data_IF_685197229247
#
_entry.id   IF_685197229247
#
_cell.length_a   1.000
_cell.length_b   1.000
_cell.length_c   1.000
_cell.angle_alpha   90.00
_cell.angle_beta   90.00
_cell.angle_gamma   90.00
#
_symmetry.space_group_name_H-M   'P 1'
#
loop_
_entity.id
_entity.type
_entity.pdbx_description
1 polymer ?
#
# COMPACT_ATOMS: atom_id res chain seq x y z
N UNK A 1 -11.71 16.73 -21.50
CA UNK A 1 -12.21 16.69 -19.70
C UNK A 1 -12.50 15.12 -19.85
N UNK A 2 -13.26 14.65 -21.03
CA UNK A 2 -13.09 13.01 -20.86
C UNK A 2 -12.09 12.52 -21.07
N UNK A 3 -10.97 13.05 -21.76
CA UNK A 3 -9.94 12.15 -22.45
C UNK A 3 -8.97 11.90 -20.57
N UNK A 4 -9.14 13.26 -20.09
CA UNK A 4 -8.44 13.10 -18.52
C UNK A 4 -9.01 11.89 -17.91
N UNK A 5 -10.14 12.00 -17.75
CA UNK A 5 -10.72 10.82 -16.89
C UNK A 5 -10.69 9.80 -16.86
N UNK A 6 -10.58 9.21 -18.54
CA UNK A 6 -10.38 8.48 -19.35
C UNK A 6 -9.03 7.81 -18.77
N UNK A 7 -7.61 8.48 -18.81
CA UNK A 7 -6.22 8.27 -18.78
C UNK A 7 -6.00 8.12 -16.98
N UNK A 8 -6.93 8.40 -16.33
CA UNK A 8 -6.80 8.56 -14.88
C UNK A 8 -6.88 7.02 -14.78
N UNK A 9 -8.23 6.78 -15.31
CA UNK A 9 -8.81 5.22 -15.05
C UNK A 9 -7.98 4.21 -15.53
N UNK A 10 -7.46 4.50 -16.96
CA UNK A 10 -6.10 3.57 -17.19
C UNK A 10 -5.22 3.28 -16.35
N UNK A 11 -4.21 4.50 -16.24
CA UNK A 11 -3.54 4.33 -15.42
C UNK A 11 -3.64 3.37 -14.13
N UNK A 12 -4.82 3.14 -13.50
CA UNK A 12 -4.87 2.57 -12.56
C UNK A 12 -5.74 1.07 -13.27
N UNK A 13 -5.70 1.03 -13.73
CA UNK A 13 -6.58 -0.12 -14.31
C UNK A 13 -5.05 -0.93 -14.53
N UNK A 14 -4.53 -0.52 -15.28
CA UNK A 14 -3.33 -1.00 -15.76
C UNK A 14 -2.30 -1.60 -14.66
N UNK A 15 -2.44 -0.59 -13.67
CA UNK A 15 -1.31 -0.77 -12.04
C UNK A 15 -2.05 -1.76 -11.60
N UNK A 16 -3.19 -2.33 -11.43
CA UNK A 16 -4.51 -3.26 -10.73
C UNK A 16 -3.59 -4.49 -11.51
N UNK A 17 -4.12 -4.91 -12.77
CA UNK A 17 -3.51 -5.84 -13.59
C UNK A 17 -2.17 -6.33 -13.36
N UNK A 18 -1.72 -5.33 -13.31
CA UNK A 18 -0.09 -6.03 -12.97
C UNK A 18 0.23 -6.46 -11.82
N UNK A 19 -0.43 -5.35 -10.89
CA UNK A 19 -0.53 -6.08 -9.59
C UNK A 19 -1.01 -7.51 -9.65
N UNK A 20 -1.83 -7.88 -10.14
CA UNK A 20 -2.81 -9.02 -9.75
C UNK A 20 -1.80 -10.73 -10.51
N UNK A 21 -0.59 -9.76 -11.39
CA UNK A 21 0.34 -10.78 -12.06
C UNK A 21 1.76 -11.26 -11.11
N UNK A 22 1.29 -10.05 -9.93
CA UNK A 22 3.04 -10.35 -9.09
C UNK A 22 3.00 -11.76 -8.12
N UNK A 23 3.64 -12.27 -7.54
CA UNK A 23 3.61 -13.33 -7.02
C UNK A 23 3.99 -12.73 -5.41
N UNK A 24 4.54 -11.39 -5.54
CA UNK A 24 5.01 -10.49 -4.36
C UNK A 24 3.66 -9.44 -3.91
N UNK A 25 3.40 -9.48 -2.53
CA UNK A 25 2.40 -8.36 -1.99
C UNK A 25 2.66 -7.04 -2.29
N UNK A 26 1.20 -6.95 -3.14
CA UNK A 26 1.01 -5.56 -4.08
C UNK A 26 -0.37 -5.29 -3.11
N UNK A 27 0.14 -3.52 -2.67
CA UNK A 27 -1.22 -2.67 -2.37
C UNK A 27 -1.26 -1.27 -2.96
N UNK A 28 -2.65 -1.65 -3.14
CA UNK A 28 -3.11 0.15 -4.45
C UNK A 28 -3.88 0.88 -3.80
N UNK A 29 -3.52 2.28 -3.83
CA UNK A 29 -4.38 3.40 -3.26
C UNK A 29 -4.54 4.01 -3.80
N UNK A 30 -5.86 5.08 -4.04
CA UNK A 30 -6.14 6.01 -4.90
C UNK A 30 -5.25 7.53 -4.28
N UNK A 31 -5.40 8.67 -4.92
CA UNK A 31 -5.11 9.58 -3.79
C UNK A 31 -5.34 10.22 -3.10
N UNK A 32 -6.13 9.69 -2.09
CA UNK A 32 -6.90 10.06 -0.87
C UNK A 32 -6.34 8.50 0.29
N UNK A 33 -5.69 8.47 -0.59
CA UNK A 33 -5.29 7.31 0.20
C UNK A 33 -5.95 5.84 0.36
N UNK A 34 -7.44 5.87 -0.21
CA UNK A 34 -8.23 4.82 -0.20
C UNK A 34 -7.62 3.85 -0.63
N UNK A 35 -8.06 2.15 -0.02
CA UNK A 35 -7.66 1.39 -0.96
C UNK A 35 -8.37 0.83 -2.29
N UNK A 36 -7.77 0.49 -3.36
CA UNK A 36 -8.15 0.23 -4.57
C UNK A 36 -8.16 -1.67 -4.99
N UNK A 37 -6.63 -1.80 -4.60
CA UNK A 37 -6.66 -3.35 -5.02
C UNK A 37 -5.34 -3.86 -3.95
N UNK A 38 -5.61 -5.30 -3.57
CA UNK A 38 -3.93 -5.44 -3.12
C UNK A 38 -4.63 -7.15 -3.68
N UNK A 39 -3.21 -7.59 -3.53
CA UNK A 39 -3.18 -8.69 -4.31
C UNK A 39 -3.16 -10.13 -3.83
N UNK A 40 -3.56 -11.24 -4.36
CA UNK A 40 -3.49 -12.70 -3.39
C UNK A 40 -2.27 -13.32 -2.32
N UNK A 41 -1.01 -12.55 -3.14
CA UNK A 41 -0.22 -12.61 -2.36
C UNK A 41 -0.12 -11.73 -0.90
N UNK A 42 -0.78 -10.10 -0.92
CA UNK A 42 -1.52 -9.79 -0.14
C UNK A 42 -2.25 -10.05 1.27
N UNK A 43 -3.15 -10.55 0.27
CA UNK A 43 -4.25 -11.10 1.50
C UNK A 43 -3.19 -12.58 1.98
N UNK A 44 -2.63 -12.79 1.74
CA UNK A 44 -1.68 -13.96 2.78
C UNK A 44 -1.01 -13.32 3.71
N UNK A 45 -0.46 -12.13 3.65
CA UNK A 45 0.57 -11.26 4.29
C UNK A 45 -0.32 -10.52 5.68
N UNK A 46 -1.65 -9.94 4.76
CA UNK A 46 -2.81 -8.97 5.58
C UNK A 46 -3.65 -9.78 6.91
N UNK A 47 -3.76 -11.51 6.14
CA UNK A 47 -4.77 -12.20 6.66
C UNK A 47 -6.31 -11.80 6.29
N UNK A 48 -6.47 -10.49 5.30
CA UNK A 48 -7.31 -10.38 4.67
C UNK A 48 -7.82 -10.29 3.27
N UNK A 49 -8.85 -10.96 2.92
CA UNK A 49 -9.07 -10.92 1.08
C UNK A 49 -9.28 -9.69 0.84
N UNK A 50 -9.21 -8.82 -0.29
CA UNK A 50 -9.69 -8.22 -1.05
C UNK A 50 -11.14 -8.38 -1.43
N UNK A 51 -12.08 -7.12 -1.20
CA UNK A 51 -13.46 -7.41 -1.80
C UNK A 51 -14.13 -6.20 -2.53
N UNK A 52 -14.39 -6.14 -3.70
CA UNK A 52 -14.74 -5.12 -4.38
C UNK A 52 -15.72 -4.23 -3.98
N UNK A 53 -15.35 -3.35 -3.43
CA UNK A 53 -16.41 -2.05 -3.56
C UNK A 53 -16.60 -2.02 -1.51
N UNK A 54 -15.80 -2.60 -0.84
CA UNK A 54 -15.30 -2.33 0.57
C UNK A 54 -14.12 -1.83 0.60
N UNK A 55 -13.84 -0.91 0.13
CA UNK A 55 -11.89 -0.33 0.39
C UNK A 55 -11.95 0.10 1.57
N UNK A 56 -11.10 0.12 2.39
CA UNK A 56 -10.58 0.59 3.42
C UNK A 56 -9.98 2.14 3.20
N UNK A 57 -10.47 3.04 3.96
CA UNK A 57 -9.54 4.34 3.77
C UNK A 57 -8.12 4.55 4.51
N UNK A 58 -7.37 5.34 4.46
CA UNK A 58 -6.30 5.33 4.76
C UNK A 58 -5.96 5.70 6.20
N UNK A 59 -6.79 6.36 7.06
CA UNK A 59 -6.99 6.17 8.55
C UNK A 59 -7.33 4.57 8.85
N UNK A 60 -8.31 4.18 7.94
CA UNK A 60 -8.60 2.61 8.61
C UNK A 60 -7.32 1.81 8.53
N UNK A 61 -6.82 1.55 7.56
CA UNK A 61 -5.58 0.58 7.15
C UNK A 61 -4.53 1.09 7.76
N UNK A 62 -4.36 2.17 8.09
CA UNK A 62 -3.10 2.49 8.54
C UNK A 62 -3.22 2.48 10.48
N UNK A 63 -4.19 2.35 10.79
CA UNK A 63 -4.63 1.68 12.14
C UNK A 63 -4.65 -0.21 12.36
N UNK A 64 -5.44 -0.52 11.30
CA UNK A 64 -5.97 -1.80 11.50
C UNK A 64 -5.11 -2.69 11.30
N UNK A 65 -3.62 -2.41 10.78
CA UNK A 65 -2.41 -3.72 10.57
C UNK A 65 -1.66 -2.51 11.86
N UNK A 66 -1.82 -2.43 12.96
CA UNK A 66 -0.98 -1.15 13.67
C UNK A 66 0.46 -1.22 13.53
N UNK A 67 0.51 -1.23 12.02
CA UNK A 67 2.21 -0.65 11.86
C UNK A 67 3.20 0.07 12.96
N UNK A 68 4.55 -0.70 13.30
CA UNK A 68 5.18 -0.17 14.22
C UNK A 68 6.74 0.25 14.04
N UNK A 69 7.71 0.53 14.34
CA UNK A 69 8.86 0.27 15.00
C UNK A 69 9.29 -1.26 15.26
N UNK A 70 10.61 -1.09 14.70
CA UNK A 70 11.52 -2.15 15.59
C UNK A 70 11.59 -2.19 16.88
N UNK A 71 11.11 -0.66 17.48
CA UNK A 71 11.25 -0.43 18.71
C UNK A 71 9.83 -0.56 19.86
N UNK A 72 9.23 -0.64 18.45
CA UNK A 72 7.61 -0.77 19.77
C UNK A 72 6.55 0.81 19.47
N UNK A 73 7.37 1.10 18.76
CA UNK A 73 6.48 2.70 18.35
C UNK A 73 5.68 2.59 17.66
N UNK A 74 4.53 3.13 17.67
CA UNK A 74 3.54 3.30 16.22
C UNK A 74 3.98 3.85 14.82
N UNK A 75 3.56 3.87 14.34
CA UNK A 75 4.25 4.63 12.74
C UNK A 75 2.44 5.07 12.50
N UNK A 76 2.49 6.31 12.36
CA UNK A 76 1.15 6.69 11.87
C UNK A 76 1.49 6.83 10.38
N UNK A 77 0.10 7.57 10.03
CA UNK A 77 0.03 7.44 8.76
C UNK A 77 0.80 8.32 7.60
N UNK A 78 1.82 9.34 8.45
CA UNK A 78 2.32 10.48 7.31
C UNK A 78 3.75 10.05 7.68
N UNK A 79 4.10 8.65 8.32
CA UNK A 79 4.99 8.24 8.34
C UNK A 79 5.26 7.19 7.00
N UNK A 80 4.22 6.66 6.90
CA UNK A 80 4.20 5.04 7.01
C UNK A 80 4.84 5.33 5.22
N UNK A 81 5.36 4.60 4.07
CA UNK A 81 5.78 4.76 2.91
C UNK A 81 4.58 4.76 1.99
N UNK A 82 3.58 4.46 2.12
CA UNK A 82 2.23 4.90 1.35
C UNK A 82 1.92 6.42 1.56
N UNK A 83 1.87 7.03 2.86
CA UNK A 83 1.42 8.11 3.12
C UNK A 83 2.57 9.03 2.89
N UNK A 84 3.42 8.67 2.66
CA UNK A 84 4.75 9.34 2.21
C UNK A 84 4.77 9.76 0.56
N UNK A 85 4.57 8.94 0.27
CA UNK A 85 4.38 8.63 -1.39
C UNK A 85 3.01 9.80 -1.81
N UNK A 86 2.04 9.37 -1.39
CA UNK A 86 0.95 10.33 -1.52
C UNK A 86 1.31 11.94 -1.14
N UNK A 87 1.54 12.06 0.54
CA UNK A 87 2.07 13.29 0.33
C UNK A 87 2.70 14.63 -0.38
N UNK A 88 4.39 13.04 -0.12
CA UNK A 88 5.22 14.13 -0.81
C UNK A 88 5.57 13.90 -2.33
N UNK A 89 4.93 12.97 -2.77
CA UNK A 89 4.90 12.24 -4.36
C UNK A 89 6.79 12.06 -4.48
N UNK A 90 7.29 11.35 -4.09
CA UNK A 90 8.19 10.50 -4.27
C UNK A 90 8.37 9.31 -3.60
N UNK A 91 9.10 8.63 -3.92
CA UNK A 91 9.31 7.05 -3.09
C UNK A 91 9.78 6.80 -2.16
N UNK A 92 9.14 5.84 -1.38
CA UNK A 92 9.53 5.74 0.26
C UNK A 92 9.95 4.22 0.48
N UNK A 93 10.95 3.82 1.31
CA UNK A 93 11.20 2.75 1.58
C UNK A 93 11.27 2.55 3.31
N UNK A 94 10.84 1.53 3.66
CA UNK A 94 10.33 1.21 5.10
C UNK A 94 10.88 -0.12 5.90
N UNK A 95 11.27 -0.33 7.20
CA UNK A 95 10.71 -1.79 7.48
C UNK A 95 9.86 -1.23 8.65
N UNK A 96 8.63 -2.30 8.86
CA UNK A 96 7.76 -2.05 9.09
C UNK A 96 7.67 -3.41 10.32
N UNK A 97 6.97 -3.90 11.32
CA UNK A 97 6.00 -4.40 11.95
C UNK A 97 4.88 -4.21 12.22
N UNK A 98 3.38 -5.23 11.69
CA UNK A 98 2.27 -4.83 11.09
C UNK A 98 1.61 -6.46 12.00
N UNK A 99 0.05 -6.54 12.40
CA UNK A 99 -0.44 -7.09 12.97
C UNK A 99 -1.31 -7.81 11.42
N UNK A 100 -1.35 -8.64 11.17
CA UNK A 100 -2.00 -9.63 10.30
C UNK A 100 -3.65 -9.11 11.23
N UNK A 101 -4.69 -9.26 10.35
CA UNK A 101 -6.03 -9.61 11.15
C UNK A 101 -6.06 -10.78 12.02
N UNK A 102 -5.46 -12.04 12.11
CA UNK A 102 -5.56 -12.69 12.41
C UNK A 102 -4.85 -13.17 13.37
N UNK A 103 -4.09 -11.88 14.01
CA UNK A 103 -3.58 -11.64 15.14
C UNK A 103 -1.70 -11.92 15.09
N UNK A 104 -1.23 -12.38 13.86
CA UNK A 104 -0.35 -12.57 13.78
C UNK A 104 0.78 -11.77 13.12
N UNK A 105 1.92 -11.12 13.90
CA UNK A 105 2.92 -10.29 13.73
C UNK A 105 3.82 -10.48 13.09
N UNK A 106 3.74 -9.73 12.20
CA UNK A 106 5.01 -9.93 10.66
C UNK A 106 5.74 -8.75 10.72
N UNK A 107 7.20 -9.27 10.48
CA UNK A 107 8.17 -7.78 10.03
C UNK A 107 8.11 -7.71 8.58
N UNK A 108 7.95 -6.55 8.05
CA UNK A 108 7.91 -6.85 6.42
C UNK A 108 9.01 -5.52 5.71
N UNK A 109 9.14 -5.57 4.85
CA UNK A 109 10.25 -4.34 4.03
C UNK A 109 8.86 -4.06 3.36
N UNK A 110 8.72 -2.39 2.87
CA UNK A 110 7.57 -1.60 2.01
C UNK A 110 8.59 -0.70 1.21
N UNK A 111 8.27 -0.80 -0.16
CA UNK A 111 8.57 0.26 -0.66
C UNK A 111 7.24 0.89 -1.59
N UNK A 112 7.37 2.28 -1.33
CA UNK A 112 6.28 2.52 -1.85
C UNK A 112 6.57 3.70 -2.96
N UNK A 113 5.71 4.02 -3.71
CA UNK A 113 5.82 5.14 -4.62
C UNK A 113 4.83 5.24 -5.31
N UNK A 114 5.17 7.00 -5.68
CA UNK A 114 3.21 7.53 -6.09
C UNK A 114 3.48 7.21 -8.01
N UNK A 115 1.92 7.28 -8.25
CA UNK A 115 1.40 6.53 -9.49
C UNK A 115 0.76 7.90 -10.22
N UNK A 116 1.70 8.66 -11.20
CA UNK A 116 1.33 9.69 -11.90
C UNK A 116 0.43 9.65 -13.31
N UNK A 117 -0.21 9.97 -14.21
CA UNK A 117 -1.23 10.70 -15.06
C UNK A 117 -0.32 11.54 -16.15
N UNK A 118 -0.63 12.40 -15.52
CA UNK A 118 0.07 13.59 -16.14
C UNK A 118 1.43 14.36 -15.15
N UNK A 119 2.62 14.55 -15.96
CA UNK A 119 3.42 15.53 -15.24
C UNK A 119 3.06 15.37 -13.74
N UNK A 120 2.51 16.63 -13.14
CA UNK A 120 1.84 15.95 -11.68
C UNK A 120 1.09 15.94 -11.27
N UNK A 121 0.25 15.27 -11.94
CA UNK A 121 -1.12 15.08 -11.34
C UNK A 121 -0.86 12.97 -10.78
N UNK A 122 -1.05 13.44 -9.34
CA UNK A 122 -1.03 11.85 -8.60
C UNK A 122 -2.43 11.40 -8.37
N UNK A 123 -2.08 10.46 -9.19
CA UNK A 123 -3.22 9.78 -8.72
C UNK A 123 -3.76 8.50 -8.17
N UNK A 124 -2.54 8.22 -7.15
CA UNK A 124 -2.67 7.40 -5.81
C UNK A 124 -1.06 6.97 -5.78
N UNK A 125 -1.14 5.52 -4.89
CA UNK A 125 0.49 5.45 -4.64
C UNK A 125 0.42 3.52 -4.63
N UNK A 126 1.31 3.07 -5.08
CA UNK A 126 1.33 1.40 -5.64
C UNK A 126 2.59 1.05 -3.85
N UNK A 127 2.73 0.14 -3.13
CA UNK A 127 3.70 -0.49 -2.18
C UNK A 127 3.62 -1.46 -2.42
N UNK A 128 4.87 -2.26 -2.74
CA UNK A 128 5.27 -3.66 -2.81
C UNK A 128 5.89 -3.46 -1.75
N UNK A 129 5.71 -5.17 -1.01
CA UNK A 129 6.14 -5.32 0.75
C UNK A 129 6.46 -6.59 0.75
N UNK A 130 7.11 -7.43 1.30
CA UNK A 130 7.08 -8.67 1.43
C UNK A 130 7.99 -8.98 3.15
N UNK A 131 7.86 -9.77 3.43
CA UNK A 131 8.20 -10.40 4.65
C UNK A 131 9.85 -10.48 4.65
N UNK A 132 10.27 -9.57 6.02
CA UNK A 132 11.87 -9.94 6.43
C UNK A 132 12.26 -10.41 7.50
N UNK A 133 13.32 -11.36 7.42
CA UNK A 133 13.45 -12.31 8.61
C UNK A 133 13.94 -10.77 9.66
N UNK A 134 13.65 -12.08 10.89
CA UNK A 134 13.98 -11.16 12.19
C UNK A 134 15.42 -10.82 12.08
N UNK A 135 15.95 -9.30 12.78
CA UNK A 135 17.21 -9.26 12.42
C UNK A 135 18.22 -10.04 13.24
N UNK A 136 17.70 -10.60 14.43
CA UNK A 136 18.58 -11.01 15.09
C UNK A 136 18.76 -12.52 14.78
N UNK A 137 19.54 -12.93 14.17
CA UNK A 137 20.03 -14.04 13.78
C UNK A 137 21.29 -13.91 13.07
#
# INVERSE_FOLDING_TARGET
>A
MADQATQHHLVLIIARDFASRLATPVFLVDARGSVIYFNESAERVLGRRFMEGSGMDAEEWSTVFAPSDDDGNPVGLADLPLGVAIREQHPDHRMLRITSIDGTERRIEVTAFPLFAHEDECLGAIAVFWEAPDAER
#
